data_IF_625597427392
#
_entry.id   IF_625597427392
#
_cell.length_a   1.000
_cell.length_b   1.000
_cell.length_c   1.000
_cell.angle_alpha   90.00
_cell.angle_beta   90.00
_cell.angle_gamma   90.00
#
_symmetry.space_group_name_H-M   'P 1'
#
loop_
_entity.id
_entity.type
_entity.pdbx_description
1 polymer ?
#
# COMPACT_ATOMS: atom_id res chain seq x y z
N UNK A 1 17.31 25.98 -1.52
CA UNK A 1 16.37 25.75 -0.53
C UNK A 1 15.05 25.68 0.02
N UNK A 2 13.95 26.72 -1.06
CA UNK A 2 12.54 26.52 -0.62
C UNK A 2 12.57 25.30 -2.01
N UNK A 3 13.66 25.13 -2.71
CA UNK A 3 12.94 23.28 -3.06
C UNK A 3 12.78 22.37 -2.59
N UNK A 4 13.90 22.27 -1.84
CA UNK A 4 13.91 21.16 -0.87
C UNK A 4 12.72 21.28 0.64
N UNK A 5 12.26 22.12 0.63
CA UNK A 5 10.67 21.95 1.51
C UNK A 5 9.77 21.78 0.78
N UNK A 6 10.03 22.08 -0.64
CA UNK A 6 8.54 21.29 -0.95
C UNK A 6 8.52 19.81 -0.95
N UNK A 7 9.78 19.42 -1.59
CA UNK A 7 9.93 18.02 -1.78
C UNK A 7 9.32 17.30 -0.31
N UNK A 8 9.79 18.14 1.04
CA UNK A 8 10.02 17.82 2.06
C UNK A 8 8.00 17.72 2.88
N UNK A 9 7.62 18.90 2.03
CA UNK A 9 6.47 19.02 2.00
C UNK A 9 5.34 17.66 1.46
N UNK A 10 5.92 17.35 0.06
CA UNK A 10 5.26 16.41 -0.60
C UNK A 10 5.59 15.11 0.19
N UNK A 11 3.68 14.57 0.59
CA UNK A 11 3.39 13.58 1.57
C UNK A 11 3.22 12.00 0.13
N UNK A 12 4.68 11.75 -0.01
CA UNK A 12 4.67 10.32 -0.45
C UNK A 12 3.93 8.93 0.04
N UNK A 13 3.55 9.07 1.11
CA UNK A 13 3.11 7.80 1.99
C UNK A 13 1.44 7.99 1.27
N UNK A 14 0.78 8.77 0.28
CA UNK A 14 -0.46 8.23 -0.08
C UNK A 14 -0.02 7.58 -1.12
N UNK A 15 1.23 7.48 -2.02
CA UNK A 15 1.25 6.67 -2.98
C UNK A 15 1.57 5.12 -2.92
N UNK A 16 1.50 4.53 -1.46
CA UNK A 16 1.74 3.27 -0.83
C UNK A 16 0.35 2.59 -1.44
N UNK A 17 -1.27 3.47 -1.60
CA UNK A 17 -1.92 2.74 -1.87
C UNK A 17 -2.08 2.21 -3.42
N UNK A 18 -1.76 3.28 -4.55
CA UNK A 18 -1.35 2.89 -5.67
C UNK A 18 -0.37 2.16 -6.05
N UNK A 19 0.96 1.82 -5.25
CA UNK A 19 1.75 1.15 -5.65
C UNK A 19 1.49 -0.32 -5.08
N UNK A 20 0.98 -0.82 -3.88
CA UNK A 20 0.67 -1.91 -3.20
C UNK A 20 -0.58 -2.58 -4.50
N UNK A 21 -1.45 -1.68 -4.95
CA UNK A 21 -2.63 -2.24 -6.02
C UNK A 21 -1.79 -2.91 -7.77
N UNK A 22 -0.64 -1.75 -8.18
CA UNK A 22 0.00 -2.22 -9.10
C UNK A 22 0.55 -3.66 -8.88
N UNK A 23 1.72 -3.29 -7.53
CA UNK A 23 2.28 -4.47 -7.30
C UNK A 23 1.79 -6.05 -7.34
N UNK A 24 0.31 -6.07 -6.51
CA UNK A 24 -0.55 -6.79 -6.57
C UNK A 24 -0.93 -7.75 -8.03
N UNK A 25 -1.21 -6.78 -8.61
CA UNK A 25 -2.02 -6.83 -10.27
C UNK A 25 -0.69 -7.04 -10.76
N UNK A 26 0.29 -6.96 -11.27
CA UNK A 26 1.37 -7.32 -11.92
C UNK A 26 1.68 -9.04 -11.53
N UNK A 27 2.07 -8.83 -9.89
CA UNK A 27 2.36 -10.51 -9.14
C UNK A 27 1.03 -11.14 -10.41
N UNK A 28 0.09 -10.87 -9.74
CA UNK A 28 -1.31 -12.22 -10.23
C UNK A 28 -1.29 -12.51 -11.63
N UNK A 29 -1.38 -10.98 -12.52
CA UNK A 29 -1.04 -11.21 -14.03
C UNK A 29 0.23 -12.32 -14.71
N UNK A 30 1.31 -12.01 -13.81
CA UNK A 30 2.39 -12.89 -14.41
C UNK A 30 1.76 -14.61 -13.77
N UNK A 31 1.37 -14.79 -13.10
CA UNK A 31 1.11 -16.03 -12.73
C UNK A 31 -0.46 -16.79 -13.38
N UNK A 32 -1.28 -15.75 -13.30
CA UNK A 32 -2.74 -16.46 -13.93
C UNK A 32 -2.85 -15.89 -15.23
N UNK A 33 -3.94 -16.54 -15.86
CA UNK A 33 -3.86 -16.34 -17.72
C UNK A 33 -5.31 -15.55 -17.45
N UNK A 34 -6.89 -16.29 -16.62
CA UNK A 34 -7.84 -16.05 -16.49
C UNK A 34 -8.12 -14.12 -16.04
N UNK A 35 -8.61 -13.47 -16.74
CA UNK A 35 -8.96 -11.91 -15.98
C UNK A 35 -9.34 -11.92 -14.89
N UNK A 36 -10.56 -12.26 -14.84
CA UNK A 36 -11.54 -12.82 -13.37
C UNK A 36 -10.37 -13.57 -11.97
N UNK A 37 -9.61 -14.36 -12.47
CA UNK A 37 -8.38 -15.01 -11.40
C UNK A 37 -7.91 -14.18 -11.08
N UNK A 38 -7.43 -12.91 -11.77
CA UNK A 38 -6.01 -12.46 -11.70
C UNK A 38 -6.58 -11.31 -11.11
N UNK A 39 -7.88 -10.61 -11.31
CA UNK A 39 -8.15 -9.55 -10.72
C UNK A 39 -8.80 -10.02 -9.18
N UNK A 40 -9.39 -10.92 -9.41
CA UNK A 40 -9.78 -11.54 -7.53
C UNK A 40 -8.19 -11.78 -6.58
N UNK A 41 -7.70 -12.17 -7.20
CA UNK A 41 -6.22 -12.52 -6.56
C UNK A 41 -5.39 -11.79 -6.27
N UNK A 42 -5.06 -10.23 -7.04
CA UNK A 42 -4.65 -9.07 -6.72
C UNK A 42 -5.14 -9.02 -5.62
N UNK A 43 -6.80 -8.01 -6.05
CA UNK A 43 -7.83 -7.78 -5.13
C UNK A 43 -7.37 -8.11 -3.30
N UNK A 44 -7.43 -9.50 -3.48
CA UNK A 44 -7.39 -10.28 -1.80
C UNK A 44 -5.48 -10.11 -1.37
N UNK A 45 -4.90 -10.03 -2.56
CA UNK A 45 -3.10 -9.48 -2.28
C UNK A 45 -3.29 -8.39 -1.71
N UNK A 46 -3.97 -7.35 -2.41
CA UNK A 46 -3.63 -5.60 -1.89
C UNK A 46 -4.76 -5.77 -0.73
N UNK A 47 -5.67 -6.37 -0.57
CA UNK A 47 -6.37 -5.66 1.02
C UNK A 47 -5.33 -6.86 1.98
N UNK A 48 -5.17 -7.53 1.70
CA UNK A 48 -3.66 -7.71 2.71
C UNK A 48 -2.64 -7.19 2.96
N UNK A 49 -1.88 -6.46 2.13
CA UNK A 49 -0.94 -5.89 2.02
C UNK A 49 -1.52 -4.34 3.15
N UNK A 50 -2.48 -3.95 2.94
CA UNK A 50 -3.29 -2.74 3.22
C UNK A 50 -3.39 -3.06 4.70
N UNK A 51 -4.22 -4.39 4.81
CA UNK A 51 -4.92 -4.40 5.74
C UNK A 51 -3.81 -4.45 7.33
N UNK A 52 -2.81 -5.32 6.82
CA UNK A 52 -1.88 -5.62 7.76
C UNK A 52 -0.74 -4.26 8.33
N UNK A 53 -0.60 -3.62 7.46
CA UNK A 53 0.09 -2.23 7.57
C UNK A 53 -0.94 -1.05 8.19
N UNK A 54 -2.41 -0.84 7.91
CA UNK A 54 -3.16 -0.07 8.78
C UNK A 54 -3.32 -0.61 9.85
N UNK A 55 -3.34 -2.14 10.95
CA UNK A 55 -3.04 -2.85 11.95
C UNK A 55 -1.88 -2.56 12.27
N UNK A 56 -0.71 -2.04 11.99
CA UNK A 56 0.88 -2.32 12.14
C UNK A 56 0.78 -0.31 12.72
N UNK A 57 0.33 0.28 11.88
CA UNK A 57 0.03 1.88 11.92
C UNK A 57 -0.89 1.90 13.23
N UNK A 58 -1.64 1.41 13.29
CA UNK A 58 -3.07 1.47 14.16
C UNK A 58 -2.45 0.88 15.89
N UNK A 59 -1.52 -0.08 15.77
CA UNK A 59 -0.75 -0.47 16.96
C UNK A 59 0.40 0.37 17.71
N UNK A 60 1.32 1.21 16.34
CA UNK A 60 2.35 2.18 16.39
C UNK A 60 1.18 3.58 16.95
N UNK A 61 0.13 3.59 16.79
CA UNK A 61 -0.78 4.86 16.91
C UNK A 61 -0.89 4.78 18.55
N UNK A 62 -1.91 3.49 19.00
CA UNK A 62 -1.88 3.34 20.16
C UNK A 62 -0.74 3.80 21.16
N UNK A 63 0.28 3.34 20.73
CA UNK A 63 1.51 3.15 21.76
C UNK A 63 1.88 4.62 22.00
N UNK A 64 1.69 5.32 20.78
CA UNK A 64 2.04 7.32 20.39
C UNK A 64 1.35 7.47 21.21
N UNK A 65 0.18 7.45 21.83
CA UNK A 65 -0.52 7.92 23.18
C UNK A 65 -0.28 7.77 24.46
N UNK A 66 0.47 6.42 24.47
CA UNK A 66 0.64 6.28 26.29
C UNK A 66 2.30 6.19 26.14
N UNK A 67 3.25 6.98 25.24
CA UNK A 67 4.49 7.49 24.87
C UNK A 67 4.87 8.85 25.89
#
# INVERSE_FOLDING_TARGET
MASLTLLAASNFTWYVFPLAFVISLVYSASRYELPERIIRRATRLFITIVGFMAIVFAVLLALSFKL
#
